data_IF_076647593359
#
_entry.id   IF_076647593359
#
_cell.length_a   1.000
_cell.length_b   1.000
_cell.length_c   1.000
_cell.angle_alpha   90.00
_cell.angle_beta   90.00
_cell.angle_gamma   90.00
#
_symmetry.space_group_name_H-M   'P 1'
#
loop_
_entity.id
_entity.type
_entity.pdbx_description
1 polymer ?
#
# COMPACT_ATOMS: atom_id res chain seq x y z
N UNK A 1 -24.62 -16.54 -41.56
CA UNK A 1 -24.15 -15.55 -40.31
C UNK A 1 -23.29 -14.90 -41.07
N UNK A 2 -23.64 -13.55 -41.31
CA UNK A 2 -22.69 -12.66 -42.18
C UNK A 2 -22.23 -12.07 -41.32
N UNK A 3 -21.11 -12.02 -42.17
CA UNK A 3 -19.56 -11.74 -42.14
C UNK A 3 -19.61 -9.89 -42.61
N UNK A 4 -20.67 -9.28 -41.97
CA UNK A 4 -20.80 -7.88 -41.96
C UNK A 4 -20.17 -7.29 -42.07
N UNK A 5 -18.91 -6.50 -42.69
CA UNK A 5 -17.41 -5.54 -41.93
C UNK A 5 -18.50 -4.31 -40.85
N UNK A 6 -19.48 -4.34 -40.93
CA UNK A 6 -20.08 -3.00 -39.92
C UNK A 6 -19.74 -3.69 -38.78
N UNK A 7 -20.35 -4.58 -38.28
CA UNK A 7 -19.96 -5.77 -37.21
C UNK A 7 -19.27 -5.88 -36.71
N UNK A 8 -17.78 -5.83 -37.83
CA UNK A 8 -16.59 -6.11 -37.44
C UNK A 8 -15.96 -4.70 -36.98
N UNK A 9 -16.23 -3.87 -38.02
CA UNK A 9 -15.88 -2.61 -37.32
C UNK A 9 -16.52 -1.88 -36.15
N UNK A 10 -17.53 -1.87 -35.87
CA UNK A 10 -17.97 -1.98 -34.34
C UNK A 10 -17.51 -2.56 -33.11
N UNK A 11 -17.32 -4.09 -33.42
CA UNK A 11 -16.49 -4.54 -32.55
C UNK A 11 -15.46 -4.12 -32.32
N UNK A 12 -14.49 -4.12 -33.38
CA UNK A 12 -13.04 -3.17 -33.32
C UNK A 12 -13.46 -1.40 -32.54
N UNK A 13 -14.10 -0.87 -32.73
CA UNK A 13 -14.41 0.15 -32.30
C UNK A 13 -14.53 0.67 -30.74
N UNK A 14 -15.97 -0.79 -30.49
CA UNK A 14 -15.84 -1.10 -28.95
C UNK A 14 -14.99 -1.79 -28.22
N UNK A 15 -13.87 -2.50 -28.68
CA UNK A 15 -12.51 -2.60 -28.23
C UNK A 15 -11.40 -1.27 -28.24
N UNK A 16 -11.82 -0.65 -29.26
CA UNK A 16 -10.82 0.58 -29.24
C UNK A 16 -10.94 1.84 -28.52
N UNK A 17 -12.35 2.38 -27.88
CA UNK A 17 -12.93 3.38 -27.63
C UNK A 17 -11.79 2.55 -26.16
N UNK A 18 -10.85 4.06 -25.74
CA UNK A 18 -10.10 4.52 -24.36
C UNK A 18 -11.28 3.95 -23.21
N UNK A 19 -10.57 2.59 -22.77
CA UNK A 19 -11.24 2.24 -21.41
C UNK A 19 -11.11 3.62 -20.79
N UNK A 20 -11.55 4.32 -20.04
CA UNK A 20 -11.78 5.46 -19.03
C UNK A 20 -11.73 4.25 -17.24
N UNK A 21 -10.83 4.46 -17.04
CA UNK A 21 -10.38 3.69 -15.57
C UNK A 21 -10.63 4.39 -14.66
N UNK A 22 -11.69 4.27 -13.42
CA UNK A 22 -12.46 4.55 -12.34
C UNK A 22 -12.03 3.85 -11.13
N UNK A 23 -11.45 4.41 -9.95
CA UNK A 23 -11.02 4.70 -8.41
C UNK A 23 -12.72 4.71 -8.36
N UNK A 24 -13.21 3.69 -7.84
CA UNK A 24 -14.48 3.66 -6.66
C UNK A 24 -14.40 4.18 -5.50
N UNK A 25 -13.73 3.46 -5.03
CA UNK A 25 -12.81 4.23 -3.84
C UNK A 25 -11.45 3.41 -3.20
N UNK A 26 -11.10 3.73 -1.88
CA UNK A 26 -9.79 3.36 -1.57
C UNK A 26 -9.94 3.29 0.20
N UNK A 27 -9.60 2.74 0.88
CA UNK A 27 -9.31 2.50 2.40
C UNK A 27 -8.33 1.81 3.01
N UNK A 28 -7.84 2.89 3.99
CA UNK A 28 -6.35 2.77 5.00
C UNK A 28 -6.83 1.83 6.18
N UNK A 29 -6.02 1.47 6.56
CA UNK A 29 -5.79 0.87 7.89
C UNK A 29 -5.81 1.59 9.32
N UNK A 30 -6.67 1.52 10.09
CA UNK A 30 -6.78 2.28 11.02
C UNK A 30 -6.02 1.86 12.57
N UNK A 31 -4.74 1.73 12.44
CA UNK A 31 -4.00 1.03 13.94
C UNK A 31 -4.91 1.60 15.14
N UNK A 32 -5.14 0.84 16.16
CA UNK A 32 -5.70 1.08 17.24
C UNK A 32 -4.56 1.88 18.69
N UNK A 33 -4.97 2.74 19.40
CA UNK A 33 -4.19 3.81 20.19
C UNK A 33 -2.91 2.38 20.91
N UNK A 34 -3.40 1.18 21.52
CA UNK A 34 -2.60 0.59 21.94
C UNK A 34 -1.37 0.18 20.64
N UNK A 35 -1.11 0.39 19.76
CA UNK A 35 -0.33 0.31 18.72
C UNK A 35 0.59 0.96 18.69
N UNK A 36 0.14 2.19 19.42
CA UNK A 36 0.98 3.23 19.29
C UNK A 36 2.39 3.63 19.60
N UNK A 37 3.18 3.65 19.23
CA UNK A 37 4.94 3.87 19.12
C UNK A 37 5.82 5.16 19.21
N UNK A 38 6.07 6.13 20.30
CA UNK A 38 6.69 7.04 20.05
C UNK A 38 7.98 7.06 19.65
N UNK A 39 8.81 7.98 19.45
CA UNK A 39 10.27 7.91 19.37
C UNK A 39 10.70 7.25 20.74
N UNK A 40 10.62 7.77 21.75
CA UNK A 40 11.24 7.37 23.03
C UNK A 40 11.20 5.80 22.99
N UNK A 41 10.02 5.70 22.62
CA UNK A 41 9.81 3.63 23.39
C UNK A 41 10.74 2.82 22.60
N UNK A 42 11.20 3.62 21.19
CA UNK A 42 11.88 2.80 20.46
C UNK A 42 13.83 3.15 20.77
N UNK A 43 13.65 3.97 21.15
CA UNK A 43 15.06 4.53 21.99
C UNK A 43 15.64 3.80 23.24
N UNK A 44 14.55 3.17 24.20
CA UNK A 44 14.23 2.21 25.34
C UNK A 44 14.11 1.32 24.80
N UNK A 45 13.81 0.57 23.24
CA UNK A 45 13.88 -0.74 22.78
C UNK A 45 15.35 -0.80 22.72
N UNK A 46 16.00 0.15 21.95
CA UNK A 46 17.43 -0.07 21.63
C UNK A 46 18.60 0.22 22.49
N UNK A 47 18.44 0.59 23.49
CA UNK A 47 19.13 0.73 24.68
C UNK A 47 19.00 -0.62 25.55
N UNK A 48 17.85 -1.18 25.06
CA UNK A 48 17.59 -2.69 26.13
C UNK A 48 18.23 -3.65 25.14
N UNK A 49 18.00 -3.58 23.99
CA UNK A 49 18.66 -4.77 22.79
C UNK A 49 19.81 -5.19 22.85
N UNK A 50 20.47 -5.94 23.71
CA UNK A 50 21.80 -6.17 24.13
C UNK A 50 21.76 -6.94 22.75
N UNK A 51 21.41 -6.88 21.32
CA UNK A 51 21.86 -7.53 20.08
C UNK A 51 22.91 -6.31 19.09
N UNK A 52 23.00 -5.00 19.81
CA UNK A 52 23.46 -3.67 19.00
C UNK A 52 24.56 -3.16 19.88
N UNK A 53 25.56 -2.47 19.13
CA UNK A 53 26.75 -2.12 19.79
C UNK A 53 26.45 -0.94 20.05
N UNK A 54 26.41 -0.03 20.96
CA UNK A 54 26.41 1.06 21.82
C UNK A 54 26.41 2.22 20.37
N UNK A 55 27.63 2.09 19.16
CA UNK A 55 27.76 3.36 18.47
C UNK A 55 26.51 3.47 17.17
N UNK A 56 25.75 1.78 17.48
CA UNK A 56 24.55 1.70 16.35
C UNK A 56 23.69 1.93 17.06
N UNK A 57 23.44 1.97 18.21
CA UNK A 57 21.89 3.02 18.68
C UNK A 57 22.44 4.43 19.12
N UNK A 58 23.21 5.02 18.83
CA UNK A 58 23.28 6.30 18.84
C UNK A 58 23.56 6.90 17.33
N UNK A 59 23.81 5.62 16.56
CA UNK A 59 23.39 5.96 14.99
C UNK A 59 21.74 6.13 14.91
N UNK A 60 21.15 5.46 15.45
CA UNK A 60 19.34 4.90 14.80
C UNK A 60 18.84 6.32 15.77
N UNK A 61 19.48 6.57 16.94
CA UNK A 61 18.98 7.93 17.73
C UNK A 61 18.62 9.05 16.85
N UNK A 62 19.86 9.34 16.40
CA UNK A 62 20.00 10.81 15.13
C UNK A 62 19.22 10.20 14.07
N UNK A 63 18.94 8.94 13.95
CA UNK A 63 17.89 9.03 12.22
C UNK A 63 16.76 9.13 12.85
N UNK A 64 16.48 8.68 13.78
CA UNK A 64 14.84 8.60 14.64
C UNK A 64 14.94 10.28 14.65
N UNK A 65 15.01 10.99 15.37
CA UNK A 65 15.24 12.11 16.05
C UNK A 65 15.04 13.34 14.50
N UNK A 66 15.69 12.99 13.49
CA UNK A 66 15.74 13.16 12.18
C UNK A 66 14.18 12.69 11.05
N UNK A 67 13.69 11.92 11.06
CA UNK A 67 13.08 10.95 10.07
C UNK A 67 11.75 12.44 10.22
N UNK A 68 11.42 12.75 11.52
CA UNK A 68 9.74 13.78 10.59
C UNK A 68 8.89 12.87 11.01
N UNK A 69 8.78 11.65 11.93
CA UNK A 69 7.92 10.77 12.36
C UNK A 69 7.26 11.79 13.36
N UNK A 70 5.99 11.45 14.01
CA UNK A 70 5.25 12.22 15.23
C UNK A 70 5.07 11.31 15.95
N UNK A 71 4.95 11.34 17.25
CA UNK A 71 4.73 10.59 18.43
C UNK A 71 3.56 9.59 18.23
N UNK A 72 2.79 9.80 17.42
CA UNK A 72 1.17 8.81 17.10
C UNK A 72 1.41 8.14 15.93
N UNK A 73 2.56 7.79 15.72
CA UNK A 73 2.91 6.54 14.93
C UNK A 73 2.52 5.06 15.42
N UNK A 74 2.58 4.03 14.67
CA UNK A 74 1.93 2.81 15.44
C UNK A 74 2.62 1.81 14.35
N UNK A 75 3.40 0.61 15.33
CA UNK A 75 3.48 -0.08 14.50
C UNK A 75 3.08 -1.69 14.95
N UNK A 76 3.06 -2.76 14.61
CA UNK A 76 2.58 -4.14 15.24
C UNK A 76 2.83 -4.34 16.39
N UNK A 77 2.18 -5.13 17.39
CA UNK A 77 2.43 -6.21 18.35
C UNK A 77 3.73 -6.65 18.59
N UNK A 78 4.34 -7.19 17.64
CA UNK A 78 5.29 -7.60 17.89
C UNK A 78 6.96 -6.89 18.06
N UNK A 79 6.83 -5.74 17.49
CA UNK A 79 7.51 -4.89 17.84
C UNK A 79 7.75 -3.86 18.94
N UNK A 80 6.30 -4.29 20.03
CA UNK A 80 6.23 -3.44 21.00
C UNK A 80 6.72 -4.19 22.51
N UNK A 81 7.35 -5.43 21.95
CA UNK A 81 7.46 -6.13 23.20
C UNK A 81 9.18 -5.76 23.68
N UNK A 82 9.34 -5.55 25.12
CA UNK A 82 10.97 -5.61 25.63
C UNK A 82 10.66 -6.51 26.95
N UNK A 83 12.21 -6.94 27.56
CA UNK A 83 12.86 -7.00 25.83
C UNK A 83 12.20 -8.30 25.52
N UNK A 84 12.51 -9.38 24.58
CA UNK A 84 11.65 -10.43 24.02
C UNK A 84 12.09 -11.20 24.92
N UNK A 85 10.63 -11.48 25.76
CA UNK A 85 10.76 -12.56 26.59
C UNK A 85 11.24 -13.76 26.31
N UNK A 86 11.64 -14.28 26.96
CA UNK A 86 11.69 -16.46 26.72
C UNK A 86 10.37 -16.71 26.42
N UNK A 87 9.95 -17.51 25.75
CA UNK A 87 10.67 -17.13 24.52
C UNK A 87 10.10 -16.53 23.55
N UNK A 88 11.52 -15.68 22.66
CA UNK A 88 11.11 -14.35 21.66
C UNK A 88 10.26 -14.58 21.08
N UNK A 89 9.99 -13.05 20.75
CA UNK A 89 9.00 -12.73 19.48
C UNK A 89 8.52 -13.88 18.39
N UNK A 90 7.19 -14.00 18.20
CA UNK A 90 6.73 -14.51 16.85
C UNK A 90 7.47 -14.33 15.60
N UNK A 91 8.82 -14.42 15.40
CA UNK A 91 9.43 -14.34 14.08
C UNK A 91 8.63 -14.98 12.48
N UNK A 92 7.94 -15.88 13.15
CA UNK A 92 7.60 -17.38 11.88
C UNK A 92 6.83 -16.41 10.52
N UNK A 93 6.66 -17.11 9.88
CA UNK A 93 5.67 -17.08 8.49
C UNK A 93 4.11 -16.81 9.17
N UNK A 94 3.73 -17.63 10.08
CA UNK A 94 2.37 -17.82 11.03
C UNK A 94 2.13 -16.25 11.90
N UNK A 95 3.12 -15.59 11.94
CA UNK A 95 2.74 -14.26 13.27
C UNK A 95 2.76 -13.34 11.91
N UNK A 96 3.62 -13.20 10.38
CA UNK A 96 3.75 -12.15 9.59
C UNK A 96 2.56 -12.52 9.03
N UNK A 97 2.18 -13.76 8.71
CA UNK A 97 -0.16 -13.83 8.20
C UNK A 97 -0.69 -13.50 9.36
N UNK A 98 -0.34 -13.40 10.36
CA UNK A 98 -0.97 -12.69 11.25
C UNK A 98 -1.31 -11.11 11.70
N UNK A 99 -0.32 -10.70 11.40
CA UNK A 99 0.05 -9.18 10.56
C UNK A 99 -0.91 -8.62 9.70
N UNK A 100 -0.14 -9.26 8.82
CA UNK A 100 -1.16 -9.77 7.68
C UNK A 100 -2.85 -9.64 7.33
N UNK A 101 -3.02 -10.41 8.39
CA UNK A 101 -4.55 -10.77 8.34
C UNK A 101 -4.91 -9.02 9.22
N UNK A 102 -4.66 -8.83 10.58
CA UNK A 102 -5.15 -7.88 11.23
C UNK A 102 -5.34 -6.38 10.27
N UNK A 103 -4.12 -5.85 10.27
CA UNK A 103 -3.86 -4.72 9.32
C UNK A 103 -4.77 -4.81 8.20
N UNK A 104 -4.98 -5.60 7.31
CA UNK A 104 -5.49 -5.84 5.74
C UNK A 104 -7.07 -6.34 6.13
N UNK A 105 -7.59 -6.92 6.96
CA UNK A 105 -8.67 -7.57 6.88
C UNK A 105 -9.99 -5.97 7.11
N UNK A 106 -9.36 -5.13 8.11
CA UNK A 106 -10.24 -4.21 8.35
C UNK A 106 -10.48 -3.64 6.91
N UNK A 107 -9.15 -2.65 6.34
CA UNK A 107 -9.30 -1.69 5.31
C UNK A 107 -10.09 -2.24 4.23
N UNK A 108 -9.86 -3.71 3.69
CA UNK A 108 -11.13 -4.27 3.01
C UNK A 108 -12.36 -3.62 3.33
N UNK A 109 -12.82 -4.54 4.31
CA UNK A 109 -13.80 -4.48 4.60
C UNK A 109 -14.52 -3.20 5.27
N UNK A 110 -13.72 -1.81 5.39
CA UNK A 110 -14.46 -0.70 5.22
C UNK A 110 -14.72 -0.27 3.66
N UNK A 111 -13.53 -0.77 2.67
CA UNK A 111 -14.03 -0.31 1.58
C UNK A 111 -14.74 -0.84 0.96
N UNK A 112 -15.54 -1.94 1.30
CA UNK A 112 -16.59 -2.94 0.45
C UNK A 112 -17.98 -2.15 1.41
N UNK A 113 -18.07 -1.57 2.38
CA UNK A 113 -18.65 -0.79 3.08
C UNK A 113 -19.31 0.60 2.45
N UNK A 114 -18.06 0.86 2.18
CA UNK A 114 -18.11 2.67 1.57
C UNK A 114 -18.36 2.25 0.04
N UNK A 115 -17.95 1.52 -1.10
CA UNK A 115 -18.51 1.07 -2.05
C UNK A 115 -19.46 0.71 -2.65
N UNK A 116 -20.76 1.43 -3.02
CA UNK A 116 -21.81 1.47 -2.77
C UNK A 116 -22.06 0.21 -4.32
N UNK A 117 -21.17 0.70 -5.42
CA UNK A 117 -21.30 0.06 -6.75
C UNK A 117 -20.77 -1.05 -6.91
N UNK A 118 -19.81 -1.70 -6.08
CA UNK A 118 -19.42 -3.38 -5.84
C UNK A 118 -19.82 -3.60 -4.64
N UNK A 119 -20.92 -3.68 -4.07
CA UNK A 119 -21.22 -4.40 -2.76
C UNK A 119 -20.85 -5.69 -2.18
N UNK A 120 -20.47 -6.44 -3.38
CA UNK A 120 -20.06 -7.98 -3.55
C UNK A 120 -18.31 -8.51 -4.11
N UNK A 121 -17.67 -8.77 -2.57
CA UNK A 121 -16.40 -9.18 -3.33
C UNK A 121 -16.38 -10.02 -4.33
N UNK A 122 -17.21 -10.94 -4.89
CA UNK A 122 -17.05 -11.87 -5.67
C UNK A 122 -17.34 -11.24 -7.10
N UNK A 123 -17.87 -9.99 -7.14
CA UNK A 123 -17.55 -8.91 -8.31
C UNK A 123 -16.30 -8.58 -8.88
N UNK A 124 -15.18 -9.09 -7.85
CA UNK A 124 -13.81 -8.66 -8.01
C UNK A 124 -13.20 -9.99 -9.10
N UNK A 125 -12.56 -9.54 -10.25
CA UNK A 125 -11.80 -10.21 -11.22
C UNK A 125 -10.88 -10.48 -10.98
N UNK A 126 -9.48 -9.22 -10.68
CA UNK A 126 -8.41 -9.11 -10.95
C UNK A 126 -8.52 -8.42 -9.65
N UNK A 127 -7.25 -9.42 -8.90
CA UNK A 127 -6.55 -8.90 -7.68
C UNK A 127 -4.92 -8.80 -7.61
N UNK A 128 -4.42 -7.54 -7.49
CA UNK A 128 -2.77 -7.19 -7.01
C UNK A 128 -2.99 -6.79 -5.81
N UNK A 129 -1.38 -7.37 -4.87
CA UNK A 129 -1.17 -7.33 -4.27
C UNK A 129 -0.04 -6.93 -3.90
N UNK A 130 0.77 -5.84 -2.92
CA UNK A 130 1.98 -5.68 -2.97
C UNK A 130 2.13 -5.49 -1.11
N UNK A 131 3.55 -6.18 -1.19
CA UNK A 131 4.45 -6.36 0.34
C UNK A 131 5.87 -6.40 0.14
N UNK A 132 6.97 -5.44 0.23
CA UNK A 132 7.92 -5.55 -0.60
C UNK A 132 9.09 -6.71 0.75
N UNK A 133 8.95 -6.89 2.27
CA UNK A 133 9.05 -7.49 2.91
C UNK A 133 8.87 -8.97 3.00
N UNK A 134 7.90 -9.17 2.85
CA UNK A 134 7.11 -10.83 2.99
C UNK A 134 6.05 -11.06 1.56
N UNK A 135 6.16 -12.59 1.25
CA UNK A 135 5.40 -12.80 0.07
C UNK A 135 5.49 -14.30 0.78
N UNK A 136 4.39 -14.70 1.45
CA UNK A 136 4.05 -15.70 2.36
C UNK A 136 3.42 -17.07 0.93
N UNK A 137 3.98 -17.82 1.17
CA UNK A 137 2.68 -19.14 0.76
C UNK A 137 1.53 -19.67 1.20
N UNK A 138 0.34 -19.39 1.33
CA UNK A 138 0.15 -18.82 -0.28
C UNK A 138 0.04 -17.30 0.44
N UNK A 139 -0.19 -16.63 -1.06
CA UNK A 139 0.53 -15.25 -1.36
C UNK A 139 -0.69 -14.52 -0.81
N UNK A 140 -0.15 -12.94 -0.85
CA UNK A 140 -1.24 -12.10 -0.25
C UNK A 140 -2.61 -11.83 -0.52
N UNK A 141 -2.51 -12.32 -2.15
CA UNK A 141 -3.13 -12.01 -3.00
C UNK A 141 -4.29 -13.48 -2.90
N UNK A 142 -3.80 -14.45 -2.36
CA UNK A 142 -4.49 -15.51 -1.88
C UNK A 142 -5.40 -15.68 -0.85
N UNK A 143 -4.25 -15.50 -0.17
CA UNK A 143 -5.35 -15.28 1.48
C UNK A 143 -6.72 -14.35 1.03
N UNK A 144 -6.68 -13.47 0.89
CA UNK A 144 -7.40 -12.06 0.20
C UNK A 144 -8.09 -13.04 -0.20
N UNK A 145 -8.00 -13.70 -1.57
CA UNK A 145 -8.89 -14.24 -2.44
C UNK A 145 -10.19 -15.29 -1.68
N UNK A 146 -9.67 -15.84 -0.53
CA UNK A 146 -9.89 -17.10 0.06
C UNK A 146 -10.20 -16.00 1.66
N UNK A 147 -10.13 -15.62 2.24
CA UNK A 147 -10.96 -13.95 3.52
C UNK A 147 -9.86 -12.75 3.54
N UNK A 148 -10.60 -12.23 3.59
CA UNK A 148 -9.46 -10.61 3.39
C UNK A 148 -9.91 -9.73 4.43
N UNK A 149 -8.25 -8.89 4.41
CA UNK A 149 -7.91 -7.97 3.22
C UNK A 149 -6.47 -7.45 3.73
N UNK A 150 -5.92 -6.24 2.81
CA UNK A 150 -5.92 -4.80 3.35
C UNK A 150 -6.09 -3.70 2.94
N UNK A 151 -4.66 -2.13 2.90
CA UNK A 151 -4.82 -0.97 2.28
C UNK A 151 -5.25 -1.40 0.80
N UNK A 152 -6.78 -1.00 0.94
CA UNK A 152 -7.34 -1.68 -0.13
C UNK A 152 -7.99 -0.86 -0.97
N UNK A 153 -7.88 -0.69 -2.66
CA UNK A 153 -8.26 0.14 -3.60
C UNK A 153 -9.19 -0.91 -4.71
N UNK A 154 -10.04 -0.03 -4.88
CA UNK A 154 -10.96 -0.69 -5.84
C UNK A 154 -11.13 0.05 -7.40
N UNK A 155 -10.62 -0.34 -8.20
CA UNK A 155 -10.55 0.42 -9.73
C UNK A 155 -11.89 -0.99 -10.58
N UNK A 156 -12.31 0.08 -11.15
CA UNK A 156 -13.07 -0.32 -12.26
C UNK A 156 -12.91 0.16 -13.93
N UNK A 157 -13.62 -0.86 -14.66
CA UNK A 157 -13.77 -0.11 -16.45
C UNK A 157 -15.06 -0.10 -16.82
N UNK A 158 -15.63 -0.58 -15.55
CA UNK A 158 -17.94 -0.34 -16.01
C UNK A 158 -18.32 1.02 -16.19
N UNK A 159 -18.88 1.02 -17.29
CA UNK A 159 -19.30 2.52 -17.36
C UNK A 159 -20.27 2.93 -16.47
N UNK A 160 -21.28 2.01 -15.82
CA UNK A 160 -22.09 2.06 -14.61
C UNK A 160 -21.52 2.57 -13.70
N UNK A 161 -20.38 1.94 -13.37
CA UNK A 161 -19.14 2.77 -12.20
C UNK A 161 -18.75 4.21 -12.11
N UNK A 162 -18.93 4.42 -13.77
CA UNK A 162 -18.58 6.41 -13.23
C UNK A 162 -18.99 7.39 -12.91
N UNK A 163 -20.38 6.86 -12.13
CA UNK A 163 -21.17 7.70 -11.29
C UNK A 163 -20.77 7.92 -9.70
N UNK A 164 -20.27 6.53 -9.54
CA UNK A 164 -19.87 6.14 -8.20
C UNK A 164 -18.19 6.23 -7.90
N UNK A 165 -17.49 6.47 -9.22
CA UNK A 165 -16.12 6.59 -9.36
C UNK A 165 -15.74 7.79 -8.04
N UNK A 166 -15.27 7.81 -7.24
CA UNK A 166 -14.46 9.12 -6.54
C UNK A 166 -13.50 9.60 -7.68
N UNK A 167 -12.58 8.85 -8.17
CA UNK A 167 -11.50 9.28 -8.85
C UNK A 167 -11.09 8.70 -10.56
N UNK A 168 -11.20 9.70 -11.69
CA UNK A 168 -10.79 8.92 -12.95
C UNK A 168 -9.41 8.98 -13.12
N UNK A 169 -8.52 7.49 -13.61
CA UNK A 169 -7.14 7.54 -13.66
C UNK A 169 -7.09 8.24 -15.17
N UNK A 170 -6.31 9.40 -14.65
CA UNK A 170 -5.71 9.71 -16.59
C UNK A 170 -4.50 9.74 -16.96
N UNK A 171 -3.42 9.15 -16.17
CA UNK A 171 -2.16 8.84 -16.51
C UNK A 171 -1.31 8.40 -15.03
N UNK A 172 -0.72 7.12 -15.62
CA UNK A 172 0.32 6.44 -14.81
C UNK A 172 1.69 6.16 -15.27
N UNK A 173 2.60 6.19 -14.42
CA UNK A 173 4.11 5.42 -15.32
C UNK A 173 4.41 4.39 -14.84
N UNK A 174 4.85 3.73 -15.50
CA UNK A 174 5.19 2.43 -15.70
C UNK A 174 6.81 2.00 -15.61
N UNK A 175 7.10 0.56 -14.47
CA UNK A 175 8.29 0.16 -14.32
C UNK A 175 8.05 -0.98 -13.58
N UNK A 176 8.07 -1.97 -14.54
CA UNK A 176 7.95 -3.43 -14.43
C UNK A 176 6.90 -4.44 -14.71
N UNK A 177 6.86 -5.43 -14.39
CA UNK A 177 5.87 -6.86 -14.43
C UNK A 177 6.17 -7.81 -13.24
N UNK A 178 4.81 -8.16 -12.59
CA UNK A 178 4.42 -8.84 -11.50
C UNK A 178 4.69 -10.26 -12.06
N UNK A 179 4.86 -11.19 -10.76
CA UNK A 179 4.41 -12.48 -10.85
C UNK A 179 3.18 -13.01 -11.08
N UNK A 180 2.35 -14.04 -11.55
CA UNK A 180 1.35 -14.50 -11.79
C UNK A 180 1.14 -15.73 -10.66
N UNK A 181 0.08 -15.54 -9.38
CA UNK A 181 -0.29 -16.92 -9.13
C UNK A 181 -1.38 -17.54 -9.47
N UNK A 182 -1.58 -18.96 -10.24
CA UNK A 182 -2.53 -19.63 -10.13
C UNK A 182 -3.48 -20.43 -9.58
N UNK A 183 -3.69 -19.99 -8.40
CA UNK A 183 -4.15 -20.66 -7.31
C UNK A 183 -5.69 -20.53 -6.98
N UNK A 184 -6.50 -19.93 -7.68
CA UNK A 184 -7.78 -19.29 -7.30
C UNK A 184 -9.09 -19.87 -8.04
N UNK A 185 -10.19 -19.73 -7.65
CA UNK A 185 -11.27 -19.32 -8.04
C UNK A 185 -11.27 -19.24 -9.81
N UNK A 186 -11.71 -20.02 -11.08
CA UNK A 186 -11.46 -20.02 -12.40
C UNK A 186 -11.39 -18.78 -12.60
N UNK A 187 -12.34 -17.89 -12.07
CA UNK A 187 -12.69 -16.31 -12.98
C UNK A 187 -11.62 -14.93 -12.15
N UNK A 188 -10.85 -15.49 -11.48
CA UNK A 188 -10.01 -14.28 -10.52
C UNK A 188 -8.79 -14.56 -11.07
N UNK A 189 -8.31 -13.03 -11.33
CA UNK A 189 -6.27 -12.99 -12.15
C UNK A 189 -6.07 -12.50 -10.52
N UNK A 190 -4.48 -13.66 -9.95
CA UNK A 190 -4.22 -12.97 -9.21
C UNK A 190 -2.71 -12.90 -8.95
N UNK A 191 -1.87 -11.65 -8.81
CA UNK A 191 -0.77 -11.00 -8.80
C UNK A 191 -0.28 -10.76 -7.62
N UNK A 192 1.30 -11.06 -7.02
CA UNK A 192 1.59 -10.83 -6.07
C UNK A 192 3.13 -10.20 -6.58
N UNK A 193 3.19 -8.56 -6.37
CA UNK A 193 4.55 -7.60 -5.70
C UNK A 193 5.29 -8.03 -4.63
N UNK A 194 6.49 -8.12 -5.34
CA UNK A 194 7.61 -7.90 -3.47
C UNK A 194 8.68 -8.01 -4.28
N UNK A 195 9.62 -7.19 -3.00
CA UNK A 195 10.99 -6.96 -3.47
C UNK A 195 11.34 -5.76 -3.97
N UNK A 196 10.27 -4.81 -4.20
CA UNK A 196 10.27 -3.34 -4.92
C UNK A 196 10.32 -2.60 -4.20
N UNK A 197 10.16 -2.43 -3.07
CA UNK A 197 10.11 -1.20 -1.77
C UNK A 197 9.19 -0.41 -2.25
N UNK A 198 8.92 0.69 -1.76
CA UNK A 198 7.74 1.78 -1.67
C UNK A 198 7.28 2.17 -3.26
N UNK A 199 8.26 1.68 -4.64
CA UNK A 199 7.22 1.67 -5.94
C UNK A 199 6.25 1.01 -5.78
N UNK A 200 6.15 -0.43 -5.69
CA UNK A 200 5.68 -1.83 -5.32
C UNK A 200 3.84 -0.84 -5.13
N UNK A 201 3.29 0.34 -4.74
CA UNK A 201 2.22 1.04 -4.58
C UNK A 201 1.32 1.21 -5.65
N UNK A 202 2.17 2.27 -6.29
CA UNK A 202 2.07 2.64 -8.01
C UNK A 202 1.91 1.45 -8.90
N UNK A 203 3.15 1.17 -8.64
CA UNK A 203 2.78 -0.53 -9.56
C UNK A 203 1.81 -1.58 -10.21
N UNK A 204 1.60 -1.43 -8.51
CA UNK A 204 0.31 -2.13 -8.55
C UNK A 204 -1.24 -1.28 -8.94
N UNK A 205 -0.94 -0.58 -8.96
CA UNK A 205 -2.33 0.11 -9.68
C UNK A 205 -2.27 0.49 -10.97
N UNK A 206 -0.65 0.37 -11.30
CA UNK A 206 -0.34 0.67 -13.31
C UNK A 206 -0.66 -0.67 -13.72
N UNK A 207 -0.33 -1.97 -12.65
CA UNK A 207 -0.88 -3.31 -13.20
C UNK A 207 -2.30 -3.45 -13.55
N UNK A 208 -2.87 -3.15 -12.45
CA UNK A 208 -4.33 -3.29 -12.33
C UNK A 208 -5.20 -2.61 -13.35
N UNK A 209 -4.35 -1.46 -13.44
CA UNK A 209 -5.02 -0.47 -14.87
C UNK A 209 -5.02 -0.93 -15.74
N UNK A 210 -3.88 -1.73 -16.41
CA UNK A 210 -3.28 -2.26 -17.62
C UNK A 210 -4.20 -3.66 -17.89
N UNK A 211 -4.46 -4.61 -16.62
CA UNK A 211 -5.19 -5.38 -16.89
C UNK A 211 -6.95 -5.17 -17.03
N UNK A 212 -7.20 -4.14 -16.63
CA UNK A 212 -8.69 -3.22 -16.92
C UNK A 212 -9.01 -2.84 -18.02
N UNK A 213 -7.54 -2.48 -18.93
CA UNK A 213 -7.78 -2.20 -20.38
C UNK A 213 -7.93 -3.34 -20.99
N UNK A 214 -7.56 -4.76 -21.06
CA UNK A 214 -7.79 -5.70 -21.58
C UNK A 214 -8.83 -6.69 -21.22
N UNK A 215 -9.25 -6.73 -20.23
CA UNK A 215 -10.62 -7.28 -19.33
C UNK A 215 -11.58 -6.39 -19.46
N UNK A 216 -12.91 -6.16 -19.98
CA UNK A 216 -13.90 -5.65 -20.21
C UNK A 216 -15.19 -6.09 -19.07
N UNK A 217 -15.34 -4.86 -18.73
CA UNK A 217 -16.40 -4.82 -17.59
C UNK A 217 -16.11 -5.72 -16.10
N UNK A 218 -14.71 -5.29 -16.03
CA UNK A 218 -14.75 -5.61 -14.83
C UNK A 218 -14.00 -5.06 -13.84
N UNK A 219 -13.88 -5.45 -12.59
CA UNK A 219 -13.56 -4.80 -11.43
C UNK A 219 -11.81 -5.36 -10.81
N UNK A 220 -11.27 -4.56 -10.49
CA UNK A 220 -9.78 -4.98 -9.73
C UNK A 220 -10.15 -4.05 -8.20
N UNK A 221 -9.35 -5.33 -7.42
CA UNK A 221 -8.93 -4.80 -5.95
C UNK A 221 -7.45 -4.78 -6.12
N UNK A 222 -7.00 -3.65 -5.41
CA UNK A 222 -5.08 -3.71 -5.31
C UNK A 222 -5.07 -3.82 -3.57
N UNK A 223 -3.84 -4.48 -3.15
CA UNK A 223 -3.63 -4.30 -2.00
C UNK A 223 -2.45 -4.19 -1.60
N UNK A 224 -1.99 -2.98 -1.03
CA UNK A 224 -1.14 -2.21 -0.07
C UNK A 224 -0.53 -2.34 1.01
N UNK A 225 0.36 -3.55 1.55
CA UNK A 225 0.80 -2.88 2.89
C UNK A 225 2.37 -3.44 2.99
N UNK A 226 2.83 -3.21 4.18
CA UNK A 226 4.30 -3.87 4.57
C UNK A 226 3.77 -4.52 5.99
N UNK A 227 4.64 -5.83 5.96
CA UNK A 227 4.69 -6.67 6.98
C UNK A 227 6.15 -6.71 7.49
N UNK A 228 6.12 -6.06 9.13
CA UNK A 228 7.53 -5.82 8.96
C UNK A 228 8.04 -6.75 10.22
N UNK A 229 6.68 -7.67 10.92
CA UNK A 229 6.93 -8.78 11.52
C UNK A 229 8.75 -9.59 11.20
N UNK A 230 8.47 -9.55 9.89
CA UNK A 230 9.90 -10.88 9.79
C UNK A 230 11.27 -9.99 9.16
N UNK A 231 12.10 -9.50 9.58
CA UNK A 231 13.03 -8.23 8.59
C UNK A 231 14.37 -8.14 9.93
N UNK A 232 14.35 -8.13 11.06
CA UNK A 232 15.25 -7.17 11.67
C UNK A 232 17.09 -8.00 11.04
N UNK A 233 17.62 -7.29 10.60
CA UNK A 233 19.57 -7.64 10.37
C UNK A 233 20.17 -7.28 11.82
N UNK A 234 20.63 -8.44 12.10
CA UNK A 234 20.76 -7.95 13.18
C UNK A 234 22.52 -7.95 13.75
N UNK A 235 22.76 -8.06 12.24
CA UNK A 235 24.40 -7.86 12.27
C UNK A 235 25.20 -6.45 12.27
N UNK A 236 26.35 -6.61 12.18
CA UNK A 236 27.20 -5.06 12.87
C UNK A 236 27.20 -4.06 11.85
N UNK A 237 26.85 -4.40 10.63
CA UNK A 237 26.84 -3.70 9.27
C UNK A 237 26.17 -2.39 9.25
N UNK A 238 26.69 -1.31 9.49
CA UNK A 238 26.04 0.19 9.52
C UNK A 238 25.10 0.15 8.60
N UNK A 239 25.19 -0.35 7.21
CA UNK A 239 24.19 0.14 6.17
C UNK A 239 23.14 -1.08 5.98
N UNK A 240 23.16 -1.96 6.58
CA UNK A 240 22.39 -3.12 6.59
C UNK A 240 21.23 -3.00 8.04
N UNK A 241 21.83 -2.54 8.72
CA UNK A 241 21.04 -1.74 10.17
C UNK A 241 20.23 -0.68 9.18
N UNK A 242 20.08 -0.27 8.39
CA UNK A 242 19.69 0.78 8.30
C UNK A 242 17.72 0.09 7.59
N UNK A 243 17.86 -0.90 7.27
CA UNK A 243 16.57 -1.86 7.11
C UNK A 243 16.07 -2.17 8.44
N UNK A 244 16.67 -2.24 9.53
CA UNK A 244 15.76 -1.90 11.22
C UNK A 244 14.99 -0.82 10.98
N UNK A 245 15.32 0.11 10.61
CA UNK A 245 14.67 1.46 10.76
C UNK A 245 13.44 2.25 9.81
N UNK A 246 14.63 1.30 8.37
CA UNK A 246 14.14 2.14 7.13
C UNK A 246 12.70 2.19 7.14
N UNK A 247 11.42 0.91 7.66
CA UNK A 247 9.67 1.14 7.97
C UNK A 247 9.58 2.31 9.09
N UNK A 248 11.07 2.84 9.66
CA UNK A 248 11.09 4.23 10.31
C UNK A 248 11.67 5.51 10.23
N UNK A 249 12.77 5.18 9.48
CA UNK A 249 13.01 6.57 8.42
C UNK A 249 12.64 7.33 7.68
N UNK A 250 11.57 7.92 8.28
CA UNK A 250 11.07 9.39 7.30
C UNK A 250 11.34 9.74 6.14
N UNK A 251 10.70 9.98 5.24
CA UNK A 251 10.91 10.29 3.69
C UNK A 251 10.89 11.82 3.87
N UNK A 252 10.82 12.51 4.84
CA UNK A 252 11.33 13.70 5.43
C UNK A 252 12.18 14.80 4.69
N UNK A 253 13.69 14.06 4.95
CA UNK A 253 14.35 14.92 3.88
C UNK A 253 14.50 14.71 2.56
N UNK A 254 13.94 13.42 1.72
CA UNK A 254 13.31 12.91 0.36
C UNK A 254 12.02 14.24 0.26
N UNK A 255 10.89 14.30 1.41
CA UNK A 255 10.40 15.31 0.70
C UNK A 255 11.07 16.57 0.69
N UNK A 256 11.64 16.86 1.50
CA UNK A 256 12.79 18.36 1.74
C UNK A 256 13.21 18.48 0.52
N UNK A 257 14.33 17.86 0.25
CA UNK A 257 14.87 17.62 -1.03
C UNK A 257 13.73 17.81 -2.68
N UNK A 258 13.22 16.97 -2.86
CA UNK A 258 11.95 16.87 -3.62
C UNK A 258 11.25 18.35 -3.94
N UNK A 259 10.92 19.25 -2.10
CA UNK A 259 10.24 20.43 -2.54
C UNK A 259 11.09 21.75 -2.66
N UNK A 260 12.46 21.02 -2.11
CA UNK A 260 13.49 22.29 -2.79
C UNK A 260 13.68 21.96 -4.20
N UNK A 261 14.23 21.04 -5.05
CA UNK A 261 14.31 20.73 -6.45
C UNK A 261 13.49 20.68 -7.55
N UNK A 262 12.22 20.94 -6.82
CA UNK A 262 11.31 20.95 -7.79
C UNK A 262 10.41 22.29 -7.28
N UNK A 263 10.98 23.39 -6.73
CA UNK A 263 10.03 24.58 -6.43
C UNK A 263 8.68 24.14 -5.90
N UNK A 264 8.34 23.10 -5.16
CA UNK A 264 7.06 23.25 -4.72
C UNK A 264 6.76 23.70 -3.64
N UNK A 265 5.41 24.30 -3.43
CA UNK A 265 4.76 25.01 -2.34
C UNK A 265 4.69 24.05 -1.03
N UNK A 266 4.18 24.55 0.14
CA UNK A 266 4.09 24.09 1.17
C UNK A 266 3.14 23.13 1.29
N UNK A 267 2.03 23.66 0.40
CA UNK A 267 0.98 22.94 0.64
C UNK A 267 0.71 21.70 -0.60
N UNK A 268 2.06 21.47 -1.70
CA UNK A 268 1.57 20.52 -2.55
C UNK A 268 2.41 19.31 -1.64
N UNK A 269 3.31 20.02 -0.39
CA UNK A 269 4.18 18.11 -0.36
C UNK A 269 3.48 18.00 1.78
N UNK A 270 2.55 19.10 1.74
CA UNK A 270 1.69 18.82 3.26
C UNK A 270 1.29 17.77 3.30
N UNK A 271 0.36 16.81 2.39
CA UNK A 271 -0.26 15.51 2.60
C UNK A 271 0.60 14.93 2.84
N UNK A 272 1.99 14.67 2.11
CA UNK A 272 3.06 13.98 2.06
C UNK A 272 3.86 13.88 3.46
N UNK A 273 4.00 15.61 4.11
CA UNK A 273 4.48 15.64 5.36
C UNK A 273 3.80 14.72 6.65
N UNK A 274 2.31 15.10 6.23
CA UNK A 274 1.09 14.96 7.50
C UNK A 274 1.18 13.24 7.20
N UNK A 275 1.21 13.00 6.80
CA UNK A 275 0.77 11.42 6.40
C UNK A 275 2.31 10.58 6.97
N UNK A 276 3.41 11.34 6.60
CA UNK A 276 4.48 10.86 7.38
C UNK A 276 4.79 11.40 8.85
N UNK A 277 4.38 12.13 9.23
CA UNK A 277 4.18 12.42 10.49
C UNK A 277 3.08 11.71 11.41
N UNK A 278 1.95 11.58 11.25
CA UNK A 278 0.84 10.86 11.52
C UNK A 278 0.98 9.27 11.50
N UNK A 279 1.69 8.73 10.59
CA UNK A 279 1.38 7.07 10.22
C UNK A 279 3.34 6.65 10.20
N UNK A 280 3.67 7.50 10.10
CA UNK A 280 5.37 7.07 9.33
C UNK A 280 5.47 6.50 7.75
N UNK A 281 6.50 6.20 7.76
CA UNK A 281 6.74 5.36 6.39
C UNK A 281 5.90 3.90 6.19
N UNK A 282 4.93 3.87 5.98
CA UNK A 282 4.12 2.94 5.77
C UNK A 282 4.14 2.09 4.11
N UNK A 283 5.53 2.71 3.49
CA UNK A 283 5.80 1.52 2.36
C UNK A 283 4.94 2.13 1.26
N UNK A 284 5.04 1.35 0.45
CA UNK A 284 3.94 1.33 -0.63
C UNK A 284 2.83 1.59 -0.51
N UNK A 285 2.21 1.67 0.68
CA UNK A 285 0.75 2.32 1.25
C UNK A 285 1.04 3.61 1.73
N UNK A 286 1.90 4.62 1.89
CA UNK A 286 2.14 5.90 1.94
C UNK A 286 1.38 6.85 0.91
N UNK A 287 1.27 6.68 -0.11
CA UNK A 287 0.02 7.57 -1.09
C UNK A 287 -1.21 7.78 -0.89
N UNK A 288 -1.67 6.58 -0.34
CA UNK A 288 -3.14 6.50 -0.11
C UNK A 288 -3.31 6.86 1.24
N UNK A 289 -2.34 6.85 2.09
CA UNK A 289 -2.59 8.24 3.58
C UNK A 289 -2.55 9.52 3.24
N UNK A 290 -1.26 9.80 2.16
CA UNK A 290 -1.31 11.09 1.87
C UNK A 290 -2.89 11.37 1.25
N UNK A 291 -3.77 10.46 0.41
CA UNK A 291 -4.94 10.91 -0.07
C UNK A 291 -6.02 11.03 0.79
N UNK A 292 -6.15 10.40 1.99
CA UNK A 292 -7.00 10.79 2.94
C UNK A 292 -6.66 11.79 3.27
N UNK A 293 -5.74 12.04 3.83
CA UNK A 293 -5.55 13.63 4.42
C UNK A 293 -6.24 14.75 3.57
N UNK A 294 -5.59 14.57 2.05
CA UNK A 294 -6.55 15.55 1.34
C UNK A 294 -7.79 15.47 1.19
N UNK A 295 -8.50 14.13 0.87
CA UNK A 295 -9.92 14.53 1.02
C UNK A 295 -10.07 14.66 2.94
N UNK A 296 -9.45 14.74 3.69
CA UNK A 296 -10.03 15.17 5.17
C UNK A 296 -9.88 17.02 4.91
N UNK A 297 -9.28 17.03 4.52
CA UNK A 297 -9.08 18.85 4.10
C UNK A 297 -9.96 18.86 3.18
N UNK A 298 -10.74 18.60 2.85
CA UNK A 298 -11.56 19.24 1.46
C UNK A 298 -11.22 19.36 0.70
N UNK A 299 -9.38 19.04 -0.22
CA UNK A 299 -8.78 19.05 -1.19
C UNK A 299 -9.00 18.12 -2.40
N UNK A 300 -9.77 16.99 -2.27
CA UNK A 300 -10.20 15.89 -3.13
C UNK A 300 -11.57 15.20 -2.93
N UNK A 301 -12.43 14.91 -4.01
CA UNK A 301 -13.39 14.20 -3.61
C UNK A 301 -14.01 13.29 -4.88
N UNK A 302 -15.08 13.23 -4.75
CA UNK A 302 -16.24 12.34 -5.82
C UNK A 302 -15.96 13.22 -7.52
N UNK A 303 -15.77 12.71 -8.27
CA UNK A 303 -15.52 13.03 -9.53
C UNK A 303 -14.36 14.08 -10.04
N UNK A 304 -12.94 13.89 -9.33
CA UNK A 304 -12.08 14.62 -9.75
C UNK A 304 -11.42 13.83 -10.35
N UNK A 305 -10.43 14.48 -11.66
CA UNK A 305 -9.44 13.85 -11.89
C UNK A 305 -8.35 13.48 -11.55
N UNK A 306 -7.45 12.45 -10.98
CA UNK A 306 -6.09 12.22 -10.62
C UNK A 306 -5.49 12.41 -11.18
N UNK A 307 -4.77 13.95 -12.04
CA UNK A 307 -4.07 14.14 -12.95
C UNK A 307 -2.24 13.14 -12.65
N UNK A 308 -1.92 12.91 -11.55
CA UNK A 308 -1.11 12.34 -11.23
C UNK A 308 -1.09 11.75 -10.39
N UNK A 309 -0.91 10.48 -10.18
CA UNK A 309 -0.17 9.98 -8.47
C UNK A 309 1.07 9.76 -8.74
N UNK A 310 1.90 10.42 -8.05
CA UNK A 310 3.30 10.38 -8.02
C UNK A 310 3.58 10.79 -6.89
N UNK A 311 4.42 10.26 -5.96
CA UNK A 311 5.18 10.72 -5.40
C UNK A 311 6.18 9.57 -4.98
#
# INVERSE_FOLDING_TARGET
MDNNPLHLLILTLLLRTPKHIYLLDFACHKPSDSDRAPTATYLEHYALYDRLAPASVTFLTKILERSGIGPESCVPDATHVLPPPPPPPDESLRAARAEIESVLFDAVADLFERTRSVADPRDVEVIVSNCSLTCPTPSIAAMVANRMGGAAVLLSNRERDRSASKYVLRRLVRTHLGSQDRAYRSNVMSFSLSGMGCSAGILSVSMARDLLKVHNNSVALVLSMEAVTVGGYEGKVKSMLLANCLFRMGGRAMIEAIEENLQLREEEVEASKMALYRFGNTSSSSTWYALCYLEAKGRGGEGDSIKKLAI
#
